data_IF_460492830983
#
_entry.id   IF_460492830983
#
_cell.length_a   1.000
_cell.length_b   1.000
_cell.length_c   1.000
_cell.angle_alpha   90.00
_cell.angle_beta   90.00
_cell.angle_gamma   90.00
#
_symmetry.space_group_name_H-M   'P 1'
#
loop_
_entity.id
_entity.type
_entity.pdbx_description
1 polymer ?
#
# COMPACT_ATOMS: atom_id res chain seq x y z
N UNK A 1 -17.15 2.03 9.62
CA UNK A 1 -15.92 2.65 9.68
C UNK A 1 -16.54 4.26 10.01
N UNK A 2 -15.77 4.33 11.09
CA UNK A 2 -16.04 6.01 11.48
C UNK A 2 -14.77 6.99 11.40
N UNK A 3 -15.11 8.26 11.12
CA UNK A 3 -14.07 9.01 10.48
C UNK A 3 -12.76 8.84 11.14
N UNK A 4 -12.88 8.63 12.22
CA UNK A 4 -11.07 9.07 13.07
C UNK A 4 -10.99 7.31 12.44
N UNK A 5 -10.76 6.47 12.38
CA UNK A 5 -10.37 5.53 11.66
C UNK A 5 -9.93 5.76 10.24
N UNK A 6 -11.20 6.46 9.44
CA UNK A 6 -10.35 6.46 8.02
C UNK A 6 -9.59 7.77 7.89
N UNK A 7 -9.29 8.98 8.89
CA UNK A 7 -8.31 9.45 9.19
C UNK A 7 -7.19 8.62 9.66
N UNK A 8 -7.06 7.91 10.09
CA UNK A 8 -5.67 7.33 10.99
C UNK A 8 -5.55 6.56 9.54
N UNK A 9 -6.11 6.08 9.30
CA UNK A 9 -5.84 5.27 7.60
C UNK A 9 -4.99 6.42 6.70
N UNK A 10 -5.78 7.35 6.51
CA UNK A 10 -4.93 8.39 5.73
C UNK A 10 -3.68 8.30 5.87
N UNK A 11 -3.65 9.12 7.47
CA UNK A 11 -2.41 9.58 8.09
C UNK A 11 -1.77 8.47 7.88
N UNK A 12 -1.69 7.36 7.69
CA UNK A 12 -0.63 6.43 7.77
C UNK A 12 -0.13 6.01 6.26
N UNK A 13 -1.37 5.90 5.77
CA UNK A 13 -0.96 5.78 3.75
C UNK A 13 -0.13 6.90 3.54
N UNK A 14 -0.08 8.26 4.10
CA UNK A 14 1.00 9.05 3.82
C UNK A 14 2.17 9.08 4.34
N UNK A 15 2.17 8.40 5.26
CA UNK A 15 3.46 8.17 5.70
C UNK A 15 4.64 7.76 5.18
N UNK A 16 3.57 6.34 4.45
CA UNK A 16 4.48 5.48 3.59
C UNK A 16 4.59 6.32 2.20
N UNK A 17 3.73 6.91 1.48
CA UNK A 17 4.27 7.79 0.28
C UNK A 17 5.72 8.93 1.02
N UNK A 18 5.53 9.33 1.82
CA UNK A 18 7.09 10.01 2.26
C UNK A 18 7.85 9.16 2.28
N UNK A 19 7.71 8.08 2.55
CA UNK A 19 8.60 7.56 2.96
C UNK A 19 10.11 6.55 2.05
N UNK A 20 8.51 6.29 0.78
CA UNK A 20 8.72 5.95 -0.52
C UNK A 20 9.41 6.77 -1.07
N UNK A 21 9.02 8.10 -1.30
CA UNK A 21 9.87 9.32 -1.52
C UNK A 21 11.04 9.42 -1.17
N UNK A 22 11.39 9.80 0.31
CA UNK A 22 12.65 9.84 0.46
C UNK A 22 13.53 8.62 -0.15
N UNK A 23 13.29 7.08 0.09
CA UNK A 23 13.90 6.18 -0.33
C UNK A 23 13.90 6.01 -2.10
N UNK A 24 13.64 6.88 -2.85
CA UNK A 24 13.93 7.79 -4.59
C UNK A 24 12.92 6.31 -4.98
N UNK A 25 11.98 5.77 -4.14
CA UNK A 25 10.87 4.95 -4.90
C UNK A 25 9.52 5.70 -5.42
N UNK A 26 9.15 5.32 -6.82
CA UNK A 26 7.93 5.99 -7.18
C UNK A 26 6.76 5.46 -6.41
N UNK A 27 5.36 6.28 -6.73
CA UNK A 27 4.08 6.36 -6.14
C UNK A 27 3.66 5.80 -7.60
N UNK A 28 2.47 5.68 -7.11
CA UNK A 28 1.36 4.73 -8.55
C UNK A 28 1.03 6.44 -9.27
N UNK A 29 0.63 7.45 -8.29
CA UNK A 29 0.21 8.47 -8.93
C UNK A 29 1.87 9.12 -9.90
N UNK A 30 2.66 8.87 -9.83
CA UNK A 30 3.95 9.01 -11.03
C UNK A 30 3.51 8.54 -12.38
N UNK A 31 2.55 7.83 -12.30
CA UNK A 31 2.47 7.30 -13.68
C UNK A 31 0.94 7.03 -14.34
N UNK A 32 0.77 6.77 -15.75
CA UNK A 32 -0.82 6.73 -16.31
C UNK A 32 -1.17 5.51 -15.69
N UNK A 33 -2.42 5.42 -14.80
CA UNK A 33 -3.51 4.29 -15.20
C UNK A 33 -3.35 3.57 -15.57
N UNK A 34 -3.56 2.30 -14.93
CA UNK A 34 -3.51 0.93 -16.30
C UNK A 34 -2.08 0.43 -16.55
N UNK A 35 -1.52 1.29 -16.51
CA UNK A 35 0.77 0.87 -17.14
C UNK A 35 0.99 0.01 -16.47
N UNK A 36 1.93 -1.03 -16.91
CA UNK A 36 3.04 -2.05 -16.04
C UNK A 36 3.10 -1.37 -15.05
N UNK A 37 4.01 0.22 -15.19
CA UNK A 37 4.82 0.81 -14.05
C UNK A 37 3.75 1.36 -13.40
N UNK A 38 2.80 1.50 -13.18
CA UNK A 38 1.38 2.11 -12.54
C UNK A 38 1.05 0.76 -11.84
N UNK A 39 0.90 -0.74 -12.37
CA UNK A 39 0.74 -1.84 -11.36
C UNK A 39 1.87 -1.83 -10.50
N UNK A 40 3.56 -2.16 -11.30
CA UNK A 40 4.58 -2.06 -10.26
C UNK A 40 4.50 -1.14 -8.79
N UNK A 41 4.44 -0.03 -9.09
CA UNK A 41 4.27 1.43 -7.94
C UNK A 41 3.22 0.91 -7.08
N UNK A 42 2.39 0.14 -7.73
CA UNK A 42 0.81 0.13 -6.81
C UNK A 42 0.94 -1.01 -5.79
N UNK A 43 2.05 -2.81 -6.45
CA UNK A 43 2.12 -3.40 -5.71
C UNK A 43 3.14 -3.49 -4.87
N UNK A 44 4.23 -1.95 -5.27
CA UNK A 44 5.06 -1.87 -4.16
C UNK A 44 4.49 -1.28 -2.80
N UNK A 45 3.81 -0.43 -2.94
CA UNK A 45 2.83 0.35 -2.17
C UNK A 45 2.04 -0.92 -1.22
N UNK A 46 1.26 -1.09 -1.88
CA UNK A 46 0.75 -2.33 -1.07
C UNK A 46 1.75 -2.84 -0.44
N UNK A 47 2.84 -3.67 -0.74
CA UNK A 47 3.53 -4.37 0.22
C UNK A 47 4.64 -3.92 1.55
N UNK A 48 4.47 -2.37 1.49
CA UNK A 48 4.75 -1.49 2.13
C UNK A 48 3.91 -1.09 3.61
N UNK A 49 2.54 -1.01 2.94
CA UNK A 49 1.48 -1.28 3.82
C UNK A 49 1.45 -2.27 4.37
N UNK A 50 1.19 -3.85 3.64
CA UNK A 50 1.11 -4.95 4.33
C UNK A 50 2.25 -4.71 5.91
N UNK A 51 3.77 -4.55 5.61
CA UNK A 51 4.72 -4.31 6.34
C UNK A 51 4.52 -3.67 7.47
N UNK A 52 3.84 -2.01 7.20
CA UNK A 52 3.80 -1.69 8.12
C UNK A 52 2.75 -1.85 8.98
N UNK A 53 1.76 -2.56 8.64
CA UNK A 53 0.74 -3.22 9.58
C UNK A 53 1.17 -4.40 10.07
N UNK A 54 2.43 -4.88 10.16
CA UNK A 54 3.13 -5.53 10.92
C UNK A 54 2.66 -7.15 10.09
N UNK A 55 2.16 -6.99 9.00
CA UNK A 55 1.34 -8.38 8.28
C UNK A 55 2.68 -8.78 7.73
N UNK A 56 2.46 -9.90 6.84
CA UNK A 56 3.59 -10.49 5.66
C UNK A 56 3.03 -10.41 4.44
N UNK A 57 3.84 -9.67 3.84
CA UNK A 57 3.29 -9.08 2.32
C UNK A 57 3.46 -10.58 1.14
N UNK A 58 4.22 -11.39 1.80
CA UNK A 58 4.17 -12.56 0.84
C UNK A 58 3.30 -13.81 1.55
N UNK A 59 2.42 -13.54 2.46
CA UNK A 59 1.66 -14.93 2.68
C UNK A 59 0.60 -15.05 1.88
N UNK A 60 0.91 -15.99 1.41
CA UNK A 60 -0.29 -17.13 0.51
C UNK A 60 -0.93 -17.14 0.61
N UNK A 61 -2.08 -16.76 0.05
CA UNK A 61 -3.38 -15.86 0.20
C UNK A 61 -4.24 -16.61 1.31
N UNK A 62 -4.66 -15.20 2.47
CA UNK A 62 -5.81 -16.00 3.36
C UNK A 62 -6.80 -17.07 2.14
N UNK A 63 -7.34 -18.54 2.52
CA UNK A 63 -8.33 -19.18 1.97
C UNK A 63 -9.52 -18.36 2.34
N UNK A 64 -9.94 -17.97 1.39
CA UNK A 64 -11.67 -17.18 1.42
C UNK A 64 -12.57 -17.94 1.16
N UNK A 65 -12.32 -19.34 0.79
CA UNK A 65 -12.84 -20.29 1.22
C UNK A 65 -13.36 -21.05 2.70
N UNK A 66 -12.69 -20.70 3.14
CA UNK A 66 -13.02 -21.21 4.81
C UNK A 66 -13.72 -20.34 5.64
N UNK A 67 -14.14 -19.32 5.31
CA UNK A 67 -15.73 -18.21 5.73
C UNK A 67 -16.78 -18.68 5.42
#
# INVERSE_FOLDING_TARGET
MDDALRERARAFEDRIRVLRRKAGQALPEDFEFGTPEFAAAEAGMLRDIIIGLGGDPDAAELDLRSL
#
